data_IF_539167143823
#
_entry.id   IF_539167143823
#
_cell.length_a   1.000
_cell.length_b   1.000
_cell.length_c   1.000
_cell.angle_alpha   90.00
_cell.angle_beta   90.00
_cell.angle_gamma   90.00
#
_symmetry.space_group_name_H-M   'P 1'
#
loop_
_entity.id
_entity.type
_entity.pdbx_description
1 polymer ?
#
# COMPACT_ATOMS: atom_id res chain seq x y z
N UNK A 1 47.96 -58.70 18.92
CA UNK A 1 46.61 -58.96 17.84
C UNK A 1 45.61 -57.83 18.25
N UNK A 2 45.95 -56.44 17.58
CA UNK A 2 45.09 -55.35 17.46
C UNK A 2 43.46 -55.37 17.20
N UNK A 3 42.63 -55.36 17.81
CA UNK A 3 41.18 -55.02 17.19
C UNK A 3 41.04 -53.79 17.26
N UNK A 4 41.28 -53.67 15.84
CA UNK A 4 40.20 -52.32 15.39
C UNK A 4 38.89 -52.27 15.62
N UNK A 5 38.24 -51.44 16.27
CA UNK A 5 36.50 -51.55 16.14
C UNK A 5 36.15 -50.42 14.80
N UNK A 6 35.86 -50.29 13.88
CA UNK A 6 35.76 -49.62 13.09
C UNK A 6 33.94 -49.67 13.24
N UNK A 7 33.66 -48.33 13.95
CA UNK A 7 32.23 -47.63 13.59
C UNK A 7 31.95 -47.45 12.68
N UNK A 8 31.29 -47.68 11.93
CA UNK A 8 30.46 -47.26 10.32
C UNK A 8 29.15 -46.77 10.73
N UNK A 9 28.84 -45.43 11.05
CA UNK A 9 27.62 -44.82 11.33
C UNK A 9 27.05 -44.46 9.37
N UNK A 10 25.94 -45.35 9.30
CA UNK A 10 25.24 -45.48 8.15
C UNK A 10 23.77 -44.44 8.30
N UNK A 11 24.04 -43.05 8.07
CA UNK A 11 23.58 -42.13 7.86
C UNK A 11 22.14 -42.15 6.83
N UNK A 12 21.16 -43.44 7.38
CA UNK A 12 20.20 -43.46 6.44
C UNK A 12 19.13 -42.43 6.81
N UNK A 13 18.97 -41.27 5.91
CA UNK A 13 17.91 -40.07 5.95
C UNK A 13 16.62 -40.62 5.57
N UNK A 14 15.63 -40.98 6.12
CA UNK A 14 14.27 -41.62 5.73
C UNK A 14 13.89 -40.25 5.37
N UNK A 15 13.44 -39.60 4.03
CA UNK A 15 12.57 -39.03 3.69
C UNK A 15 11.02 -38.85 4.32
N UNK A 16 10.58 -39.57 5.51
CA UNK A 16 9.27 -39.21 6.08
C UNK A 16 8.17 -38.14 5.40
N UNK A 17 8.26 -38.43 4.68
CA UNK A 17 6.50 -38.05 3.73
C UNK A 17 5.57 -37.50 5.06
N UNK A 18 5.91 -36.38 5.37
CA UNK A 18 5.05 -35.80 6.52
C UNK A 18 3.27 -35.37 5.43
N UNK A 19 2.46 -35.53 6.26
CA UNK A 19 1.20 -35.45 6.18
C UNK A 19 0.87 -34.25 5.19
N UNK A 20 1.78 -33.22 5.63
CA UNK A 20 1.86 -31.87 5.58
C UNK A 20 1.97 -31.79 4.10
N UNK A 21 3.25 -32.38 3.76
CA UNK A 21 4.07 -31.86 2.60
C UNK A 21 2.92 -32.92 1.04
N UNK A 22 2.54 -33.76 1.95
CA UNK A 22 1.49 -34.38 0.32
C UNK A 22 1.05 -33.68 -0.05
N UNK A 23 -0.09 -32.79 1.23
CA UNK A 23 -1.24 -31.81 0.87
C UNK A 23 -0.79 -30.95 0.22
N UNK A 24 0.75 -30.19 -0.02
CA UNK A 24 1.09 -29.13 -0.41
C UNK A 24 1.57 -29.25 -1.59
N UNK A 25 1.76 -30.54 -2.31
CA UNK A 25 2.26 -31.07 -3.44
C UNK A 25 1.03 -31.13 -3.75
N UNK A 26 -0.17 -31.76 -3.66
CA UNK A 26 -1.33 -31.99 -3.96
C UNK A 26 -2.16 -30.81 -4.18
N UNK A 27 -2.16 -29.82 -3.60
CA UNK A 27 -2.69 -28.41 -3.64
C UNK A 27 -1.37 -27.29 -4.82
N UNK A 28 -0.19 -27.77 -4.98
CA UNK A 28 0.43 -27.03 -6.28
C UNK A 28 0.67 -27.52 -7.16
N UNK A 29 -0.18 -29.11 -7.47
CA UNK A 29 -0.53 -29.91 -9.01
C UNK A 29 -1.77 -29.56 -9.75
N UNK A 30 -2.24 -28.78 -8.46
CA UNK A 30 -4.03 -28.38 -9.05
C UNK A 30 -3.66 -27.12 -9.89
N UNK A 31 -4.71 -27.00 -10.87
CA UNK A 31 -4.84 -25.63 -11.48
C UNK A 31 -5.83 -24.79 -10.07
N UNK A 32 -5.81 -22.85 -10.65
CA UNK A 32 -6.65 -22.36 -10.33
C UNK A 32 -7.67 -23.12 -9.67
N UNK A 33 -8.42 -23.59 -10.89
CA UNK A 33 -10.08 -23.68 -11.11
C UNK A 33 -10.12 -24.76 -9.91
N UNK A 34 -9.67 -25.75 -9.85
CA UNK A 34 -9.97 -26.68 -9.25
C UNK A 34 -9.50 -26.61 -7.38
N UNK A 35 -8.30 -26.01 -7.53
CA UNK A 35 -8.18 -25.17 -6.47
C UNK A 35 -9.81 -24.50 -5.75
N UNK A 36 -9.76 -23.69 -6.49
CA UNK A 36 -11.40 -23.13 -5.92
C UNK A 36 -12.27 -23.97 -5.60
N UNK A 37 -12.30 -25.08 -6.57
CA UNK A 37 -13.54 -26.20 -5.95
C UNK A 37 -13.35 -27.06 -5.18
N UNK A 38 -11.95 -27.70 -4.91
CA UNK A 38 -11.82 -27.75 -3.63
C UNK A 38 -11.87 -27.53 -2.12
N UNK A 39 -11.30 -25.88 -2.06
CA UNK A 39 -11.47 -24.78 -0.99
C UNK A 39 -13.37 -24.83 -0.63
N UNK A 40 -13.74 -24.75 -2.07
CA UNK A 40 -15.42 -24.74 -1.68
C UNK A 40 -16.11 -26.23 -1.01
N UNK A 41 -15.52 -27.13 -1.63
CA UNK A 41 -16.19 -28.68 -0.95
C UNK A 41 -16.12 -28.48 0.13
N UNK A 42 -14.32 -28.08 0.75
CA UNK A 42 -13.57 -28.55 2.04
C UNK A 42 -14.55 -27.46 2.84
N UNK A 43 -15.36 -25.96 2.63
CA UNK A 43 -15.75 -25.17 3.49
C UNK A 43 -17.47 -25.62 3.47
N UNK A 44 -17.92 -26.30 2.89
CA UNK A 44 -19.12 -27.04 2.66
C UNK A 44 -19.31 -28.46 3.76
N UNK A 45 -18.10 -29.02 3.92
CA UNK A 45 -17.74 -30.24 4.59
C UNK A 45 -17.55 -30.07 5.89
N UNK A 46 -16.55 -29.11 6.21
CA UNK A 46 -15.79 -28.50 7.73
C UNK A 46 -16.97 -27.29 8.32
N UNK A 47 -17.48 -28.01 9.46
CA UNK A 47 -18.59 -26.93 10.01
C UNK A 47 -17.67 -25.73 10.84
N UNK A 48 -16.60 -25.72 11.16
CA UNK A 48 -15.77 -24.75 11.47
C UNK A 48 -14.79 -23.41 10.97
N UNK A 49 -15.41 -23.92 8.86
CA UNK A 49 -15.19 -22.43 8.07
C UNK A 49 -16.57 -21.79 8.14
N UNK A 50 -16.17 -20.57 7.96
CA UNK A 50 -17.23 -19.71 7.49
C UNK A 50 -16.57 -18.94 6.23
N UNK A 51 -17.27 -18.53 5.54
CA UNK A 51 -17.16 -17.57 4.02
C UNK A 51 -16.88 -16.00 5.09
N UNK A 52 -16.01 -15.62 5.28
CA UNK A 52 -16.31 -14.05 5.56
C UNK A 52 -16.67 -13.60 4.32
N UNK A 53 -17.91 -13.12 4.27
CA UNK A 53 -18.60 -11.73 3.65
C UNK A 53 -18.08 -10.53 3.79
N UNK A 54 -16.82 -9.93 3.45
CA UNK A 54 -16.50 -8.47 3.26
C UNK A 54 -17.76 -7.37 3.36
N UNK A 55 -18.03 -7.30 5.05
CA UNK A 55 -19.29 -6.71 4.65
C UNK A 55 -18.55 -5.33 5.08
N UNK A 56 -18.82 -4.20 3.24
CA UNK A 56 -18.55 -3.19 2.94
C UNK A 56 -18.68 -2.50 4.85
N UNK A 57 -17.68 -1.81 5.45
CA UNK A 57 -18.27 -1.30 6.62
C UNK A 57 -18.16 0.08 6.29
N UNK A 58 -19.60 0.93 6.02
CA UNK A 58 -19.81 1.71 5.96
C UNK A 58 -19.31 3.05 6.55
N UNK A 59 -18.06 3.60 5.65
CA UNK A 59 -17.16 4.73 6.19
C UNK A 59 -18.75 5.85 7.56
N UNK A 60 -18.51 5.91 8.13
CA UNK A 60 -19.15 7.23 9.23
C UNK A 60 -18.93 8.60 8.31
N UNK A 61 -19.72 8.65 7.41
CA UNK A 61 -20.03 10.01 6.86
C UNK A 61 -19.56 10.99 8.22
N UNK A 62 -18.70 11.95 7.90
CA UNK A 62 -18.78 13.03 8.38
C UNK A 62 -19.72 14.04 7.86
N UNK A 63 -20.51 14.48 8.60
CA UNK A 63 -21.64 15.62 7.76
C UNK A 63 -20.31 17.43 7.79
N UNK A 64 -20.02 17.51 6.97
CA UNK A 64 -19.36 18.52 6.78
C UNK A 64 -20.46 19.80 7.10
N UNK A 65 -21.25 20.27 8.12
CA UNK A 65 -21.71 21.53 8.12
C UNK A 65 -21.19 23.14 8.32
N UNK A 66 -20.51 23.53 7.12
CA UNK A 66 -19.97 24.49 7.27
C UNK A 66 -20.96 25.75 7.36
N UNK A 67 -20.63 26.20 8.27
CA UNK A 67 -20.91 27.69 9.14
C UNK A 67 -19.94 28.96 9.25
N UNK A 68 -19.61 29.74 8.09
CA UNK A 68 -18.70 30.93 8.26
C UNK A 68 -19.02 31.93 9.61
N UNK A 69 -18.00 31.74 10.02
CA UNK A 69 -18.00 33.48 10.63
C UNK A 69 -16.54 33.73 10.93
N UNK A 70 -15.95 34.74 10.44
CA UNK A 70 -14.78 35.60 10.22
C UNK A 70 -14.04 36.28 11.85
N UNK A 71 -13.13 35.78 11.93
CA UNK A 71 -12.06 37.09 13.04
C UNK A 71 -12.29 37.02 14.66
N UNK A 72 -12.11 35.88 15.44
CA UNK A 72 -10.98 37.00 15.90
C UNK A 72 -9.72 36.17 17.08
N UNK A 73 -8.31 36.85 17.12
CA UNK A 73 -7.56 36.87 18.10
C UNK A 73 -7.90 35.87 19.30
N UNK A 74 -7.35 34.91 19.52
CA UNK A 74 -7.22 34.57 21.30
C UNK A 74 -7.36 32.93 20.86
N UNK A 75 -5.72 32.18 21.18
CA UNK A 75 -5.63 31.17 21.63
C UNK A 75 -6.07 30.56 22.88
N UNK A 76 -6.87 30.04 22.81
CA UNK A 76 -7.64 29.42 24.00
C UNK A 76 -6.89 27.91 24.15
N UNK A 77 -6.32 27.34 24.73
CA UNK A 77 -6.26 26.35 25.64
C UNK A 77 -7.20 25.41 25.43
N UNK A 78 -7.55 24.22 24.54
CA UNK A 78 -8.28 23.34 24.83
C UNK A 78 -7.85 22.14 25.95
N UNK A 79 -8.31 22.07 27.24
CA UNK A 79 -8.50 21.55 27.85
C UNK A 79 -9.11 20.55 27.99
N UNK A 80 -8.00 19.26 27.32
CA UNK A 80 -8.95 17.88 27.24
C UNK A 80 -9.26 17.56 28.54
N UNK A 81 -10.25 17.53 29.03
CA UNK A 81 -10.80 16.88 30.06
C UNK A 81 -11.21 15.35 29.98
N UNK A 82 -10.01 14.56 29.16
CA UNK A 82 -10.40 13.37 29.31
C UNK A 82 -10.11 12.61 30.11
N UNK A 83 -11.19 12.02 30.64
CA UNK A 83 -11.69 11.10 31.76
C UNK A 83 -10.64 9.94 31.88
N UNK A 84 -9.57 9.79 31.88
CA UNK A 84 -8.74 8.57 32.61
C UNK A 84 -9.41 7.81 33.12
N UNK A 85 -9.63 6.45 32.38
CA UNK A 85 -10.38 6.02 33.19
C UNK A 85 -9.59 4.97 34.01
N UNK A 86 -10.42 5.57 35.66
CA UNK A 86 -9.64 5.22 36.60
C UNK A 86 -9.41 3.46 36.95
N UNK A 87 -9.82 3.19 35.93
CA UNK A 87 -9.74 1.01 35.78
C UNK A 87 -8.20 0.83 35.12
N UNK A 88 -7.61 1.36 34.67
CA UNK A 88 -6.09 1.34 33.97
C UNK A 88 -5.27 1.23 35.47
N UNK A 89 -4.68 0.04 35.89
CA UNK A 89 -3.55 -0.59 37.17
C UNK A 89 -2.98 -0.48 36.53
N UNK A 90 -2.18 0.89 36.18
CA UNK A 90 -0.57 1.01 35.79
C UNK A 90 0.35 0.02 37.04
N UNK A 91 -0.03 0.30 38.34
CA UNK A 91 0.76 -0.82 39.23
C UNK A 91 1.13 -1.96 38.63
N UNK A 92 0.06 -2.97 38.04
CA UNK A 92 0.29 -4.47 37.51
C UNK A 92 1.29 -4.38 36.57
N UNK A 93 0.71 -3.42 35.57
CA UNK A 93 1.63 -3.25 34.32
C UNK A 93 3.44 -2.94 34.80
N UNK A 94 3.21 -1.85 35.63
CA UNK A 94 4.60 -1.64 36.34
C UNK A 94 5.35 -2.77 36.78
N UNK A 95 4.81 -3.57 37.85
CA UNK A 95 5.07 -5.01 38.68
C UNK A 95 5.69 -6.02 38.42
N UNK A 96 4.87 -6.55 36.39
CA UNK A 96 5.26 -7.32 35.27
C UNK A 96 6.58 -6.94 35.08
N UNK A 97 6.88 -5.85 35.13
CA UNK A 97 8.25 -5.38 34.01
C UNK A 97 9.72 -5.25 35.07
N UNK A 98 9.34 -5.11 36.29
CA UNK A 98 10.47 -5.40 37.46
C UNK A 98 11.08 -6.45 37.98
N UNK A 99 10.07 -8.12 37.73
CA UNK A 99 10.42 -8.92 38.26
C UNK A 99 11.51 -9.67 37.03
N UNK A 100 12.69 -10.08 37.81
CA UNK A 100 13.85 -10.35 37.17
C UNK A 100 13.75 -11.55 36.90
N UNK A 101 12.63 -11.94 35.69
CA UNK A 101 12.89 -13.93 35.85
C UNK A 101 12.11 -14.16 34.58
N UNK A 102 10.87 -13.53 34.15
CA UNK A 102 10.15 -13.61 33.04
C UNK A 102 10.99 -13.92 31.89
N UNK A 103 10.58 -14.82 31.36
CA UNK A 103 11.63 -15.21 30.06
C UNK A 103 10.27 -14.58 29.32
N UNK A 104 11.01 -13.65 28.08
CA UNK A 104 10.20 -12.93 27.17
C UNK A 104 9.79 -13.86 26.44
N UNK A 105 8.93 -14.80 26.40
CA UNK A 105 8.22 -15.62 25.58
C UNK A 105 8.05 -13.98 24.30
N UNK A 106 9.22 -13.89 23.16
CA UNK A 106 8.84 -13.81 22.11
C UNK A 106 7.69 -14.26 21.72
N UNK A 107 6.76 -13.07 21.88
CA UNK A 107 5.00 -13.04 21.38
C UNK A 107 5.62 -13.52 19.71
N UNK A 108 5.68 -14.30 18.87
CA UNK A 108 5.51 -14.60 17.43
C UNK A 108 4.44 -13.10 17.18
N UNK A 109 5.03 -12.33 16.31
CA UNK A 109 4.84 -10.90 15.92
C UNK A 109 3.13 -11.26 15.61
N UNK A 110 1.98 -11.22 16.56
CA UNK A 110 0.80 -11.60 15.92
C UNK A 110 0.62 -10.92 15.07
N UNK A 111 -0.37 -11.00 13.91
CA UNK A 111 -0.67 -11.11 13.16
C UNK A 111 -1.49 -9.82 12.65
N UNK A 112 -0.94 -8.51 13.04
CA UNK A 112 -1.09 -7.50 13.51
C UNK A 112 -0.89 -6.78 12.21
N UNK A 113 -1.92 -6.46 11.92
CA UNK A 113 -2.06 -5.59 10.22
C UNK A 113 -0.76 -4.65 10.25
N UNK A 114 0.15 -4.61 9.30
CA UNK A 114 1.59 -3.73 9.54
C UNK A 114 0.83 -2.52 8.63
N UNK A 115 0.41 -1.06 9.98
CA UNK A 115 -0.15 0.10 9.55
C UNK A 115 0.42 0.69 8.83
N UNK A 116 2.05 0.50 8.67
CA UNK A 116 2.73 1.09 7.80
C UNK A 116 3.18 0.53 6.21
N UNK A 117 2.30 -0.60 5.79
CA UNK A 117 2.29 -1.40 4.91
C UNK A 117 1.07 -0.80 4.16
N UNK A 118 -0.02 -0.23 4.86
CA UNK A 118 -1.39 0.58 4.13
C UNK A 118 -0.91 2.03 3.85
N UNK A 119 -0.14 2.59 4.16
CA UNK A 119 0.13 3.93 3.83
C UNK A 119 0.61 4.29 2.72
N UNK A 120 2.54 3.24 2.31
CA UNK A 120 2.81 2.89 0.87
C UNK A 120 1.39 3.48 -1.09
N UNK A 121 1.30 4.24 -0.91
CA UNK A 121 0.41 4.74 -2.18
C UNK A 121 1.55 4.42 -3.43
N UNK A 122 1.57 3.37 -4.18
CA UNK A 122 2.49 3.55 -5.65
C UNK A 122 2.42 5.29 -6.35
N UNK A 123 3.43 5.55 -6.53
CA UNK A 123 3.06 7.22 -7.60
C UNK A 123 2.75 6.48 -8.91
N UNK A 124 1.38 7.61 -9.28
CA UNK A 124 1.32 7.26 -10.95
C UNK A 124 2.19 7.84 -11.63
N UNK A 125 2.76 8.23 -13.27
CA UNK A 125 3.12 8.21 -13.94
C UNK A 125 2.98 9.87 -13.79
N UNK A 126 1.69 9.99 -13.94
CA UNK A 126 0.73 11.40 -14.03
C UNK A 126 1.54 12.64 -12.73
N UNK A 127 1.48 11.76 -11.98
CA UNK A 127 2.21 12.16 -10.29
C UNK A 127 3.44 12.47 -10.08
N UNK A 128 4.20 11.81 -10.58
CA UNK A 128 5.72 11.58 -11.02
C UNK A 128 6.35 12.77 -12.49
N UNK A 129 5.63 12.95 -13.70
CA UNK A 129 5.80 13.95 -14.47
C UNK A 129 5.14 15.82 -13.94
N UNK A 130 4.52 15.48 -13.05
CA UNK A 130 3.73 16.75 -12.27
C UNK A 130 4.78 17.42 -10.93
N UNK A 131 5.22 16.35 -10.64
CA UNK A 131 6.27 16.58 -9.56
C UNK A 131 7.50 17.32 -10.48
N UNK A 132 7.82 15.96 -11.21
CA UNK A 132 9.48 17.14 -11.82
C UNK A 132 8.77 18.01 -12.53
N UNK A 133 7.73 18.76 -13.11
CA UNK A 133 7.38 20.04 -13.45
C UNK A 133 7.09 20.63 -12.69
N UNK A 134 6.79 20.44 -11.36
CA UNK A 134 6.67 21.50 -10.58
C UNK A 134 8.27 22.41 -9.95
N UNK A 135 9.19 20.83 -10.16
CA UNK A 135 10.36 21.49 -9.65
C UNK A 135 10.69 22.52 -10.85
N UNK A 136 10.09 22.55 -12.15
CA UNK A 136 10.96 23.64 -12.66
C UNK A 136 10.50 25.18 -12.87
N UNK A 137 9.76 25.07 -11.39
CA UNK A 137 8.97 26.42 -11.16
C UNK A 137 8.39 27.35 -12.45
N UNK A 138 7.31 26.46 -12.63
CA UNK A 138 6.71 27.07 -14.03
C UNK A 138 5.43 28.36 -13.20
N UNK A 139 5.51 29.33 -14.19
CA UNK A 139 4.49 30.20 -13.95
C UNK A 139 3.17 29.90 -13.72
N UNK A 140 2.25 30.63 -13.21
CA UNK A 140 0.46 29.89 -13.27
C UNK A 140 -0.04 29.79 -14.47
N UNK A 141 0.28 30.47 -15.59
CA UNK A 141 -0.16 29.85 -16.74
C UNK A 141 0.50 28.64 -17.37
N UNK A 142 1.93 28.64 -17.32
CA UNK A 142 2.55 27.32 -17.97
C UNK A 142 2.09 26.03 -16.50
N UNK A 143 1.56 26.82 -15.47
CA UNK A 143 1.22 25.28 -14.65
C UNK A 143 -0.47 24.82 -15.36
N UNK A 144 -1.00 25.76 -15.79
CA UNK A 144 -2.06 24.95 -16.08
C UNK A 144 -1.90 24.41 -17.84
N UNK A 145 -1.23 24.79 -18.11
CA UNK A 145 -0.53 23.98 -19.57
C UNK A 145 -0.11 22.74 -19.35
N UNK A 146 0.72 22.35 -18.57
CA UNK A 146 1.51 21.68 -17.84
C UNK A 146 0.70 20.34 -17.54
N UNK A 147 -0.42 20.62 -16.38
CA UNK A 147 -1.20 19.84 -16.05
C UNK A 147 -2.42 19.19 -16.97
N UNK A 148 -2.49 20.26 -18.08
CA UNK A 148 -3.52 19.70 -18.78
C UNK A 148 -2.71 18.43 -19.96
N UNK A 149 -1.62 18.72 -20.52
CA UNK A 149 -0.53 17.78 -21.18
C UNK A 149 -0.39 16.27 -20.14
N UNK A 150 -0.13 16.69 -19.05
CA UNK A 150 0.40 15.60 -18.08
C UNK A 150 -1.14 14.56 -17.74
N UNK A 151 -2.25 15.25 -17.46
CA UNK A 151 -3.48 15.25 -17.72
C UNK A 151 -4.07 14.71 -19.06
N UNK A 152 -3.70 14.78 -19.98
CA UNK A 152 -4.01 14.16 -21.34
C UNK A 152 -3.03 12.77 -22.23
N UNK A 153 -2.36 12.18 -21.39
CA UNK A 153 -1.08 11.00 -21.60
C UNK A 153 -1.70 10.17 -21.29
N UNK A 154 -1.51 9.23 -22.58
CA UNK A 154 -2.02 7.79 -22.41
C UNK A 154 -1.08 6.87 -20.93
N UNK A 155 -1.70 5.47 -21.52
CA UNK A 155 -1.30 4.41 -20.30
C UNK A 155 0.39 4.39 -20.75
N UNK A 156 0.94 4.68 -22.11
CA UNK A 156 1.87 4.37 -22.89
C UNK A 156 2.40 5.47 -22.59
N UNK A 157 2.12 6.74 -22.06
CA UNK A 157 2.78 8.17 -22.16
C UNK A 157 2.89 8.80 -23.28
N UNK A 158 1.83 8.35 -24.54
CA UNK A 158 1.92 9.44 -25.55
C UNK A 158 0.56 10.68 -25.34
N UNK A 159 0.95 11.58 -25.75
CA UNK A 159 -0.09 12.64 -25.93
C UNK A 159 -1.28 12.04 -27.34
N UNK A 160 -2.62 12.39 -26.95
CA UNK A 160 -3.44 12.13 -27.56
C UNK A 160 -4.10 13.40 -28.19
N UNK A 161 -4.05 14.69 -27.26
CA UNK A 161 -4.72 15.71 -27.91
C UNK A 161 -4.23 16.38 -28.69
N UNK A 162 -4.74 17.30 -29.64
CA UNK A 162 -3.69 18.49 -30.65
C UNK A 162 -3.29 19.45 -29.89
N UNK A 163 -2.11 20.01 -30.29
CA UNK A 163 -1.68 21.57 -29.40
C UNK A 163 -2.53 22.52 -29.76
N UNK A 164 -3.21 22.68 -30.79
CA UNK A 164 -4.09 23.36 -30.76
C UNK A 164 -5.86 23.31 -29.90
N UNK A 165 -5.74 22.61 -29.59
CA UNK A 165 -7.01 21.95 -28.61
C UNK A 165 -6.72 22.12 -27.28
N UNK A 166 -5.35 22.34 -26.74
CA UNK A 166 -4.96 22.66 -25.52
C UNK A 166 -4.73 24.04 -25.54
N UNK A 167 -4.22 24.92 -26.57
CA UNK A 167 -4.62 25.75 -26.48
C UNK A 167 -5.46 26.73 -26.38
N UNK A 168 -6.24 26.22 -27.12
CA UNK A 168 -8.02 26.31 -26.69
C UNK A 168 -8.47 26.28 -25.40
N UNK A 169 -8.25 24.60 -24.34
CA UNK A 169 -9.21 24.61 -23.37
C UNK A 169 -7.97 25.25 -22.81
N UNK A 170 -6.55 26.06 -22.53
CA UNK A 170 -5.67 26.92 -21.60
C UNK A 170 -5.68 28.89 -21.77
N UNK A 171 -6.56 28.74 -23.01
CA UNK A 171 -6.56 30.40 -23.39
C UNK A 171 -5.22 30.66 -23.26
N UNK A 172 -4.27 29.84 -24.05
CA UNK A 172 -2.61 30.14 -24.54
C UNK A 172 -2.56 29.80 -26.02
N UNK A 173 -1.32 30.97 -26.19
CA UNK A 173 -0.66 30.83 -27.51
C UNK A 173 -0.18 29.43 -27.79
N UNK A 174 -0.51 29.10 -28.93
CA UNK A 174 -0.11 27.48 -29.69
C UNK A 174 1.72 27.19 -29.11
N UNK A 175 1.94 28.56 -29.31
CA UNK A 175 3.65 28.06 -29.30
C UNK A 175 4.39 28.17 -27.96
N UNK A 176 3.31 28.65 -27.25
CA UNK A 176 4.02 28.28 -25.41
C UNK A 176 3.48 27.14 -24.97
N UNK A 177 2.79 26.35 -25.66
CA UNK A 177 2.11 25.18 -25.55
C UNK A 177 2.99 24.23 -25.87
N UNK A 178 3.55 24.70 -27.26
CA UNK A 178 5.07 23.58 -27.87
C UNK A 178 6.17 23.85 -27.53
N UNK A 179 6.34 24.83 -26.77
CA UNK A 179 8.01 25.06 -25.62
C UNK A 179 7.55 24.29 -24.13
N UNK A 180 6.63 24.60 -23.49
CA UNK A 180 6.06 22.97 -22.51
C UNK A 180 6.09 22.15 -22.49
N UNK A 181 5.46 21.83 -23.90
CA UNK A 181 5.74 20.34 -24.71
C UNK A 181 6.99 19.83 -24.41
N UNK A 182 7.99 20.76 -25.47
CA UNK A 182 9.49 20.44 -25.13
C UNK A 182 9.83 20.06 -23.97
N UNK A 183 9.81 20.72 -23.21
CA UNK A 183 10.66 20.94 -21.45
C UNK A 183 9.87 19.39 -21.06
N UNK A 184 8.34 18.93 -21.18
CA UNK A 184 7.92 17.94 -20.82
C UNK A 184 8.70 16.50 -21.43
N UNK A 185 8.72 16.71 -22.40
CA UNK A 185 9.23 15.60 -23.81
C UNK A 185 10.90 15.60 -23.08
N UNK A 186 12.03 16.15 -22.18
CA UNK A 186 12.78 16.10 -21.91
C UNK A 186 12.91 15.16 -20.07
N UNK A 187 11.71 14.78 -19.55
CA UNK A 187 11.46 14.67 -18.53
C UNK A 187 11.89 13.00 -18.56
N UNK A 188 11.92 12.33 -17.14
CA UNK A 188 11.98 10.82 -17.02
C UNK A 188 10.70 9.80 -16.50
N UNK A 189 10.37 9.06 -17.21
CA UNK A 189 10.89 8.31 -18.50
C UNK A 189 11.27 9.29 -20.11
N UNK A 190 12.32 8.94 -20.81
CA UNK A 190 12.50 9.57 -21.57
C UNK A 190 11.26 8.94 -23.08
N UNK A 191 11.12 9.45 -24.13
CA UNK A 191 10.01 9.47 -25.13
C UNK A 191 9.02 9.76 -24.43
N UNK A 192 8.36 9.97 -23.15
CA UNK A 192 6.77 10.87 -22.45
C UNK A 192 6.75 12.14 -23.32
N UNK A 193 5.03 12.34 -24.04
CA UNK A 193 4.52 13.39 -24.43
C UNK A 193 5.17 13.31 -26.21
N UNK A 194 5.96 12.04 -26.38
CA UNK A 194 5.51 11.92 -28.00
C UNK A 194 4.10 11.91 -28.90
N UNK A 195 4.38 12.58 -29.99
CA UNK A 195 2.81 12.80 -30.70
C UNK A 195 3.20 11.23 -31.91
N UNK A 196 2.20 10.77 -31.65
CA UNK A 196 2.40 9.33 -33.54
C UNK A 196 1.78 10.33 -34.51
#
# INVERSE_FOLDING_TARGET
MALELRQQLKLAQQLIMTPQLQMAIKLLQLSRLELVDTIRQELEENPALEEIQETQTEEPKIDQTVKDTKDDSTTKEVAIEEKIQEDIDWSNYLDEYSSPGRINFESESRDTPKYEAFIASKESLSQHLLWQFLMTSPSRKEKKIGSLIIGNLNRDGYLEISVEEIARMSESDPLTVEKILSLIQTFDPVGVGARD
#
